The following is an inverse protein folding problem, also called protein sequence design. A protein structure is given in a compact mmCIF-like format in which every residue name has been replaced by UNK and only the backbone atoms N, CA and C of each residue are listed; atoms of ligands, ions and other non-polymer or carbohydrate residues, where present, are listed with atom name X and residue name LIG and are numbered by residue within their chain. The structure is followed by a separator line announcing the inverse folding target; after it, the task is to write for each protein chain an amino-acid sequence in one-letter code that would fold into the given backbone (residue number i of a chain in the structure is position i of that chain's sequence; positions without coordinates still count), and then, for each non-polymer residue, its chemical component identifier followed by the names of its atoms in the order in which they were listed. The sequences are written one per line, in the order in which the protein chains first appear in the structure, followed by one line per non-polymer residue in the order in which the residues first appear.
data_IF_866484554184
#
_entry.id   IF_866484554184
#
_cell.length_a   1.000
_cell.length_b   1.000
_cell.length_c   1.000
_cell.angle_alpha   90.00
_cell.angle_beta   90.00
_cell.angle_gamma   90.00
#
_symmetry.space_group_name_H-M   'P 1'
#
loop_
_entity.id
_entity.type
_entity.pdbx_description
1 polymer ?
#
# COMPACT_ATOMS: atom_id res chain seq x y z
N UNK A 1 11.36 -5.30 18.31
CA UNK A 1 11.63 -3.94 18.47
C UNK A 1 11.72 -3.82 20.07
N UNK A 2 12.19 -3.00 20.43
CA UNK A 2 12.42 -2.92 22.67
C UNK A 2 12.03 -2.21 22.56
N UNK A 3 10.46 -1.35 22.40
CA UNK A 3 9.95 -0.49 23.05
C UNK A 3 8.53 -0.75 23.82
N UNK A 4 7.95 -1.96 23.80
CA UNK A 4 6.88 -2.22 24.00
C UNK A 4 5.08 -1.77 22.87
N UNK A 5 5.54 -1.16 22.04
CA UNK A 5 4.41 -0.53 21.31
C UNK A 5 4.83 -1.43 20.22
N UNK A 6 3.23 -1.37 19.43
CA UNK A 6 2.78 -1.78 18.64
C UNK A 6 2.86 -1.11 17.35
N UNK A 7 3.31 -1.49 15.94
CA UNK A 7 3.95 -0.90 14.89
C UNK A 7 2.58 -1.22 13.91
N UNK A 8 2.60 -0.42 12.86
CA UNK A 8 1.75 -0.42 11.32
C UNK A 8 3.00 0.16 10.73
N UNK A 9 2.93 -0.10 9.80
CA UNK A 9 3.63 0.67 8.31
C UNK A 9 3.14 0.08 7.41
N UNK A 10 3.14 1.52 6.57
CA UNK A 10 2.40 1.83 5.20
C UNK A 10 3.23 1.90 4.32
N UNK A 11 4.11 0.75 3.30
CA UNK A 11 5.34 1.13 2.56
C UNK A 11 4.55 1.07 1.42
N UNK A 12 4.46 2.23 0.45
CA UNK A 12 3.57 2.62 -0.67
C UNK A 12 4.89 2.88 -1.54
N UNK A 13 6.49 2.92 -1.26
CA UNK A 13 7.62 3.50 -1.78
C UNK A 13 7.87 2.52 -3.22
N UNK A 14 8.48 3.01 -4.00
CA UNK A 14 9.02 2.24 -5.44
C UNK A 14 10.11 2.27 -5.71
N UNK A 15 11.09 3.03 -5.10
CA UNK A 15 12.52 3.46 -4.89
C UNK A 15 13.30 3.83 -4.09
N UNK A 16 14.36 3.08 -3.29
CA UNK A 16 15.08 3.55 -2.75
C UNK A 16 14.71 1.83 -1.75
N UNK A 17 15.59 2.30 -0.53
CA UNK A 17 14.99 1.00 0.46
C UNK A 17 13.83 0.90 0.92
N UNK A 18 13.01 -0.45 0.66
CA UNK A 18 11.90 -0.45 1.35
C UNK A 18 11.93 -0.85 3.00
N UNK A 19 11.16 0.28 3.83
CA UNK A 19 11.28 0.09 5.18
C UNK A 19 10.48 -0.58 5.74
N UNK A 20 9.43 -1.27 5.03
CA UNK A 20 9.16 -2.71 5.25
C UNK A 20 9.74 -3.60 6.23
N UNK A 21 8.96 -3.36 7.84
CA UNK A 21 9.60 -4.24 8.87
C UNK A 21 8.77 -6.23 8.53
N UNK A 22 8.01 -6.25 7.51
CA UNK A 22 8.30 -7.75 7.02
C UNK A 22 9.05 -7.95 6.40
N UNK A 23 9.27 -9.24 6.70
CA UNK A 23 10.25 -10.42 5.28
C UNK A 23 9.29 -10.35 4.14
N UNK A 24 9.03 -9.47 3.51
CA UNK A 24 8.28 -9.99 1.93
C UNK A 24 8.89 -10.57 1.34
N UNK A 25 10.11 -11.03 1.27
CA UNK A 25 10.86 -12.02 0.11
C UNK A 25 11.11 -13.46 1.00
N UNK A 26 10.00 -13.25 2.22
CA UNK A 26 9.81 -14.75 2.04
C UNK A 26 8.34 -15.37 1.92
N UNK A 27 7.47 -13.98 1.32
CA UNK A 27 6.16 -14.52 0.80
C UNK A 27 6.37 -15.16 -0.79
N UNK A 28 5.59 -16.40 -1.11
CA UNK A 28 5.58 -16.43 -2.60
C UNK A 28 5.40 -15.60 -3.45
N UNK A 29 6.25 -15.75 -4.58
CA UNK A 29 6.23 -14.74 -5.08
C UNK A 29 4.72 -14.08 -6.04
N UNK A 30 4.25 -15.04 -6.07
CA UNK A 30 2.69 -14.89 -7.16
C UNK A 30 1.97 -14.09 -5.50
N UNK A 31 2.37 -13.94 -4.95
CA UNK A 31 1.67 -13.24 -3.52
C UNK A 31 2.16 -11.71 -3.22
N UNK A 32 3.49 -11.42 -3.44
CA UNK A 32 4.34 -10.44 -3.41
C UNK A 32 3.40 -9.37 -3.98
N UNK A 33 3.17 -8.35 -3.85
CA UNK A 33 2.79 -6.80 -4.48
C UNK A 33 3.80 -5.80 -4.58
N UNK A 34 3.75 -4.67 -5.47
CA UNK A 34 4.56 -3.71 -4.93
C UNK A 34 4.71 -2.73 -3.60
N UNK A 35 3.43 -2.97 -3.46
CA UNK A 35 3.86 -2.06 -2.02
C UNK A 35 3.05 -3.34 -0.93
N UNK A 36 3.37 -2.81 0.44
CA UNK A 36 2.90 -3.71 1.60
C UNK A 36 2.36 -3.01 3.10
N UNK A 37 1.59 -3.52 3.32
CA UNK A 37 1.44 -3.23 5.17
C UNK A 37 1.58 -4.05 6.12
N UNK A 38 2.58 -3.74 6.82
CA UNK A 38 3.21 -4.30 7.94
C UNK A 38 2.61 -4.26 8.96
N UNK A 39 2.13 -5.23 10.10
CA UNK A 39 1.77 -5.50 11.15
C UNK A 39 2.28 -6.32 11.99
N UNK A 40 2.80 -5.09 13.20
CA UNK A 40 3.57 -5.77 14.17
C UNK A 40 2.87 -5.61 15.90
N UNK A 41 2.81 -6.50 16.63
CA UNK A 41 2.21 -6.22 17.95
C UNK A 41 3.08 -6.46 18.96
N UNK A 42 3.44 -5.53 19.91
CA UNK A 42 4.19 -6.37 21.08
C UNK A 42 4.59 -7.01 22.12
N UNK A 43 3.08 -7.50 21.89
CA UNK A 43 2.38 -8.91 22.96
C UNK A 43 2.82 -10.24 22.04
N UNK A 44 3.47 -10.42 20.45
CA UNK A 44 3.10 -11.16 20.05
C UNK A 44 4.81 -10.75 19.15
N UNK A 45 6.06 -10.83 19.36
CA UNK A 45 7.16 -10.14 19.01
C UNK A 45 7.52 -10.87 17.93
N UNK A 46 7.40 -12.25 18.18
CA UNK A 46 7.43 -13.25 16.88
C UNK A 46 7.05 -13.50 15.87
N UNK A 47 5.74 -12.50 15.31
CA UNK A 47 4.65 -12.72 14.20
C UNK A 47 4.60 -10.85 13.89
N UNK A 48 5.09 -11.07 12.46
CA UNK A 48 4.48 -9.74 11.90
C UNK A 48 4.12 -10.23 10.77
N UNK A 49 2.64 -9.34 10.38
CA UNK A 49 1.49 -9.99 9.72
C UNK A 49 1.68 -8.64 8.56
N UNK A 50 2.65 -9.22 7.31
CA UNK A 50 2.04 -8.32 6.01
C UNK A 50 0.44 -8.76 5.12
N UNK A 51 0.79 -7.64 4.55
CA UNK A 51 -0.48 -7.32 3.74
C UNK A 51 0.04 -6.88 2.35
N UNK A 52 0.48 -7.54 1.30
CA UNK A 52 0.97 -7.43 0.13
C UNK A 52 -0.22 -6.43 -0.64
N UNK A 53 0.00 -5.47 -1.39
CA UNK A 53 -1.10 -4.86 -1.62
C UNK A 53 -0.93 -4.65 -3.62
N UNK A 54 -1.53 -5.36 -4.12
CA UNK A 54 -1.63 -5.27 -5.97
C UNK A 54 -1.67 -3.81 -6.27
N UNK A 55 -1.12 -3.01 -7.52
CA UNK A 55 -1.98 -2.21 -7.92
C UNK A 55 -3.17 -2.26 -8.72
N UNK A 56 -3.28 -3.71 -9.04
CA UNK A 56 -5.25 -3.95 -9.62
C UNK A 56 -6.10 -4.29 -8.85
N UNK A 57 -6.18 -4.00 -7.60
CA UNK A 57 -7.07 -3.90 -6.53
C UNK A 57 -6.98 -2.91 -5.90
N UNK A 58 -8.16 -2.88 -4.94
CA UNK A 58 -8.25 -2.17 -3.79
C UNK A 58 -7.30 -2.48 -2.75
N UNK A 59 -7.36 -0.98 -2.43
CA UNK A 59 -5.88 -0.97 -1.18
C UNK A 59 -6.97 -2.12 0.39
N UNK A 60 -6.33 -2.34 1.01
CA UNK A 60 -6.55 -3.72 1.83
C UNK A 60 -7.11 -2.67 3.36
N UNK A 61 -8.18 -2.91 4.19
CA UNK A 61 -8.35 -3.03 5.08
C UNK A 61 -7.12 -3.66 6.02
N UNK A 62 -6.87 -2.44 7.24
CA UNK A 62 -5.45 -2.95 7.95
C UNK A 62 -6.44 -3.44 9.53
N UNK A 63 -5.73 -4.27 10.45
CA UNK A 63 -6.06 -3.83 11.76
C UNK A 63 -4.98 -3.03 12.17
N UNK A 64 -5.61 -2.47 12.95
CA UNK A 64 -5.02 -1.93 14.07
C UNK A 64 -4.48 -2.00 15.62
N UNK A 65 -3.29 -2.69 15.51
CA UNK A 65 -3.15 -3.16 16.76
C UNK A 65 -3.86 -1.96 18.20
N UNK A 66 -4.66 -2.31 19.12
CA UNK A 66 -4.33 -1.16 20.38
C UNK A 66 -3.58 -2.40 21.54
N UNK A 67 -4.56 -1.72 22.76
CA UNK A 67 -4.12 -2.70 23.94
C UNK A 67 -4.09 -4.10 23.80
N UNK A 68 -3.26 -5.35 24.41
CA UNK A 68 -3.64 -6.74 23.86
C UNK A 68 -5.02 -6.80 24.65
N UNK A 69 -5.76 -6.57 24.96
CA UNK A 69 -6.98 -6.45 25.93
C UNK A 69 -7.70 -6.06 24.88
N UNK A 70 -7.71 -5.49 23.45
CA UNK A 70 -8.70 -4.73 23.20
C UNK A 70 -8.46 -5.35 21.64
N UNK A 71 -10.07 -4.95 21.20
CA UNK A 71 -10.29 -5.52 19.95
C UNK A 71 -9.04 -4.59 18.52
N UNK A 72 -8.73 -5.46 17.53
CA UNK A 72 -8.24 -4.44 16.58
C UNK A 72 -9.36 -3.54 16.07
N UNK A 73 -8.94 -2.03 15.80
CA UNK A 73 -9.87 -1.38 15.12
C UNK A 73 -9.47 -1.15 13.42
N UNK A 74 -10.33 -1.06 12.75
CA UNK A 74 -10.23 -1.84 11.19
C UNK A 74 -10.03 -0.50 10.62
N UNK A 75 -8.69 -0.03 10.19
CA UNK A 75 -8.12 1.17 9.38
C UNK A 75 -8.67 0.60 7.51
N UNK A 76 -9.45 1.53 7.06
CA UNK A 76 -10.03 1.21 5.62
C UNK A 76 -8.97 2.40 4.83
N UNK A 77 -7.90 1.98 4.20
CA UNK A 77 -6.95 2.67 3.32
C UNK A 77 -7.58 3.05 2.26
N UNK A 78 -8.43 2.50 1.41
CA UNK A 78 -8.81 3.01 0.56
C UNK A 78 -9.38 4.41 0.40
N UNK A 79 -10.49 4.33 1.28
CA UNK A 79 -11.67 5.76 1.21
C UNK A 79 -10.03 6.69 1.80
N UNK A 80 -9.01 6.16 2.80
CA UNK A 80 -7.98 7.39 3.00
C UNK A 80 -7.43 8.14 2.20
N UNK A 81 -6.57 7.25 1.10
CA UNK A 81 -6.30 8.02 -0.45
C UNK A 81 -7.15 8.18 -1.31
N UNK A 82 -8.24 7.90 -1.33
CA UNK A 82 -9.15 8.41 -1.89
C UNK A 82 -9.18 10.11 -1.36
N UNK A 83 -9.68 10.00 -0.24
CA UNK A 83 -9.76 11.56 -0.02
C UNK A 83 -8.43 12.48 -0.25
N UNK A 84 -7.04 12.01 0.24
CA UNK A 84 -5.94 12.59 0.10
C UNK A 84 -5.81 12.97 -1.58
N UNK A 85 -5.95 11.64 -2.38
CA UNK A 85 -6.27 12.09 -3.82
C UNK A 85 -6.84 13.22 -4.21
N UNK A 86 -8.16 13.39 -3.64
CA UNK A 86 -8.69 14.45 -4.01
C UNK A 86 -8.95 15.84 -3.12
N UNK A 87 -8.12 16.33 -1.97
CA UNK A 87 -8.08 17.05 -1.21
C UNK A 87 -6.80 17.89 -1.69
N UNK A 88 -5.94 17.14 -2.07
CA UNK A 88 -4.57 17.18 -2.86
C UNK A 88 -4.32 17.67 -4.65
N UNK A 89 -5.81 17.67 -5.06
CA UNK A 89 -6.04 17.68 -6.75
C UNK A 89 -5.11 16.98 -7.12
N UNK A 90 -4.91 15.81 -6.60
CA UNK A 90 -4.00 14.83 -7.67
C UNK A 90 -4.90 14.96 -8.96
N UNK A 91 -5.55 14.96 -9.23
CA UNK A 91 -6.73 15.13 -10.60
C UNK A 91 -6.06 15.55 -11.37
N UNK A 92 -5.02 17.01 -11.13
CA UNK A 92 -4.85 18.24 -11.90
C UNK A 92 -3.38 17.66 -12.41
N UNK A 93 -2.91 16.84 -11.82
CA UNK A 93 -1.06 16.12 -12.27
C UNK A 93 -1.00 15.97 -13.51
N UNK A 94 -0.53 15.86 -14.52
CA UNK A 94 -0.12 15.13 -15.41
C UNK A 94 0.49 14.25 -15.43
N UNK A 95 -0.73 13.10 -15.69
CA UNK A 95 -0.85 11.77 -15.76
C UNK A 95 -0.53 11.10 -16.97
N UNK A 96 0.28 12.34 -18.11
CA UNK A 96 0.31 10.93 -19.49
C UNK A 96 2.11 11.03 -19.51
N UNK A 97 2.82 11.62 -18.55
CA UNK A 97 4.11 11.58 -18.28
C UNK A 97 4.43 9.83 -18.03
N UNK A 98 5.59 9.74 -18.30
CA UNK A 98 6.14 8.26 -17.63
C UNK A 98 6.26 8.16 -16.16
N UNK A 99 5.95 6.82 -15.37
CA UNK A 99 6.36 7.11 -14.16
C UNK A 99 7.90 6.67 -13.95
N UNK A 100 8.24 7.19 -13.03
CA UNK A 100 9.11 7.41 -12.65
C UNK A 100 9.78 6.70 -10.74
N UNK A 101 9.96 5.33 -10.25
CA UNK A 101 10.57 4.31 -11.84
C UNK A 101 9.49 3.77 -12.52
N UNK A 102 10.12 3.27 -13.57
CA UNK A 102 9.23 2.54 -14.56
C UNK A 102 8.11 1.29 -13.80
N UNK A 103 7.14 1.10 -14.35
CA UNK A 103 6.24 -0.05 -14.16
C UNK A 103 7.09 -0.99 -14.96
N UNK A 104 6.45 -2.34 -15.18
CA UNK A 104 6.75 -3.41 -15.39
C UNK A 104 5.89 -3.37 -16.63
N UNK A 105 6.71 -4.12 -18.11
CA UNK A 105 5.83 -3.57 -18.88
C UNK A 105 4.41 -4.20 -19.12
N UNK A 106 4.03 -5.03 -18.18
CA UNK A 106 2.72 -5.47 -17.93
C UNK A 106 1.42 -4.68 -17.19
N UNK A 107 1.91 -4.26 -16.20
CA UNK A 107 1.42 -3.09 -15.38
C UNK A 107 1.78 -1.38 -16.37
N UNK A 108 2.40 -1.36 -17.00
CA UNK A 108 2.49 -0.08 -17.86
C UNK A 108 1.45 -0.06 -18.98
N UNK A 109 1.40 -1.08 -19.25
CA UNK A 109 0.08 -1.09 -20.56
C UNK A 109 -1.28 -1.27 -19.92
N UNK A 110 -1.35 -1.57 -18.74
CA UNK A 110 -2.74 -1.90 -17.92
C UNK A 110 -2.89 -0.30 -17.15
N UNK A 111 -1.93 0.28 -16.75
CA UNK A 111 -2.04 1.98 -16.08
C UNK A 111 -2.25 3.10 -17.18
N UNK A 112 -1.64 2.76 -18.29
CA UNK A 112 -1.93 3.40 -19.35
C UNK A 112 -3.23 2.98 -20.05
N UNK A 113 -4.20 2.27 -20.34
CA UNK A 113 -5.30 1.78 -20.75
C UNK A 113 -5.87 2.62 -19.68
N UNK A 114 -6.31 2.34 -18.44
CA UNK A 114 -6.96 3.28 -17.37
C UNK A 114 -6.76 4.46 -17.27
N UNK A 115 -5.78 5.37 -17.73
CA UNK A 115 -5.74 6.77 -17.43
C UNK A 115 -6.13 7.19 -18.76
N UNK A 116 -6.02 6.33 -19.91
CA UNK A 116 -6.69 6.78 -21.26
C UNK A 116 -8.16 6.99 -20.75
N UNK A 117 -8.97 6.14 -20.51
CA UNK A 117 -10.41 6.00 -20.18
C UNK A 117 -10.64 6.68 -19.09
N UNK A 118 -10.06 7.13 -18.10
CA UNK A 118 -10.19 8.49 -17.62
C UNK A 118 -9.97 9.81 -17.63
N UNK A 119 -9.16 9.92 -18.54
CA UNK A 119 -8.68 11.46 -19.65
C UNK A 119 -10.31 11.26 -20.35
N UNK A 120 -11.15 10.40 -20.76
CA UNK A 120 -11.88 10.52 -21.50
C UNK A 120 -13.43 10.68 -20.83
N UNK A 121 -13.15 10.66 -19.92
CA UNK A 121 -14.56 10.52 -19.02
C UNK A 121 -14.63 11.97 -18.16
N UNK A 122 -13.34 12.31 -17.78
CA UNK A 122 -13.50 14.01 -17.26
C UNK A 122 -12.86 15.01 -17.99
N UNK A 123 -13.12 14.62 -19.19
CA UNK A 123 -12.67 15.94 -20.21
C UNK A 123 -14.06 16.28 -20.63
#
# INVERSE_FOLDING_TARGET
MRGGVNLVEVDLIRQGEHVAIAPVEKLPPERRGPYVVSVYRHDDPETIKAYPISLRERLPNVPIPLRPTDRDVVLQLQPLIDDCYRDARCNRMDYGQPLIPPLSSEDATWAQSLVQQWLITIG
#
